data_IF_535031087160
#
_entry.id   IF_535031087160
#
_cell.length_a   1.000
_cell.length_b   1.000
_cell.length_c   1.000
_cell.angle_alpha   90.00
_cell.angle_beta   90.00
_cell.angle_gamma   90.00
#
_symmetry.space_group_name_H-M   'P 1'
#
loop_
_entity.id
_entity.type
_entity.pdbx_description
1 polymer ?
#
# COMPACT_ATOMS: atom_id res chain seq x y z
N UNK A 1 -44.68 78.07 -4.32
CA UNK A 1 -46.39 76.71 -4.29
C UNK A 1 -46.27 75.87 -4.98
N UNK A 2 -46.94 75.32 -4.43
CA UNK A 2 -47.39 73.44 -4.51
C UNK A 2 -47.76 73.32 -6.03
N UNK A 3 -48.10 72.13 -6.53
CA UNK A 3 -49.43 71.79 -7.08
C UNK A 3 -48.87 70.15 -7.21
N UNK A 4 -49.32 68.95 -6.62
CA UNK A 4 -49.41 68.18 -6.93
C UNK A 4 -50.36 67.41 -7.98
N UNK A 5 -49.94 66.13 -8.61
CA UNK A 5 -51.36 65.06 -9.29
C UNK A 5 -50.40 63.85 -9.44
N UNK A 6 -50.41 63.17 -8.89
CA UNK A 6 -51.89 62.23 -8.30
C UNK A 6 -51.37 61.19 -9.76
N UNK A 7 -51.17 59.87 -9.20
CA UNK A 7 -52.10 58.70 -10.24
C UNK A 7 -51.64 58.02 -11.52
N UNK A 8 -50.70 56.80 -11.19
CA UNK A 8 -51.67 55.63 -11.92
C UNK A 8 -50.34 54.54 -11.55
N UNK A 9 -51.28 53.51 -10.92
CA UNK A 9 -50.73 52.25 -10.94
C UNK A 9 -50.98 51.16 -12.04
N UNK A 10 -49.79 50.70 -12.63
CA UNK A 10 -50.54 49.24 -13.08
C UNK A 10 -48.90 47.80 -12.73
N UNK A 11 -49.67 47.42 -11.87
CA UNK A 11 -49.54 46.25 -11.97
C UNK A 11 -49.33 45.11 -13.28
N UNK A 12 -47.99 44.80 -14.01
CA UNK A 12 -48.28 43.57 -14.82
C UNK A 12 -47.56 42.29 -14.36
N UNK A 13 -47.95 40.83 -13.54
CA UNK A 13 -47.44 39.93 -13.19
C UNK A 13 -47.19 39.15 -14.76
N UNK A 14 -46.09 38.72 -14.66
CA UNK A 14 -45.16 37.92 -15.62
C UNK A 14 -44.64 36.52 -15.07
N UNK A 15 -45.09 36.01 -15.05
CA UNK A 15 -45.07 34.17 -14.61
C UNK A 15 -43.75 33.88 -15.12
N UNK A 16 -42.93 32.99 -14.15
CA UNK A 16 -42.25 32.10 -14.35
C UNK A 16 -42.11 31.13 -15.46
N UNK A 17 -40.95 30.90 -16.49
CA UNK A 17 -40.89 29.49 -17.27
C UNK A 17 -39.49 28.81 -16.34
N UNK A 18 -39.19 28.97 -15.48
CA UNK A 18 -38.07 28.54 -14.77
C UNK A 18 -37.82 27.10 -14.19
N UNK A 19 -39.09 26.34 -14.00
CA UNK A 19 -39.06 25.10 -13.25
C UNK A 19 -38.97 23.86 -14.22
N UNK A 20 -39.26 23.94 -15.25
CA UNK A 20 -39.66 22.62 -16.22
C UNK A 20 -38.04 22.61 -16.80
N UNK A 21 -37.36 23.56 -17.56
CA UNK A 21 -36.14 23.14 -17.55
C UNK A 21 -35.08 22.32 -16.54
N UNK A 22 -35.29 22.84 -15.79
CA UNK A 22 -34.04 21.80 -14.75
C UNK A 22 -34.41 20.74 -14.45
N UNK A 23 -35.65 20.27 -14.34
CA UNK A 23 -36.32 19.01 -14.40
C UNK A 23 -36.26 17.76 -15.24
N UNK A 24 -36.19 18.13 -16.11
CA UNK A 24 -35.54 17.81 -17.75
C UNK A 24 -33.85 17.28 -17.21
N UNK A 25 -33.31 18.07 -17.52
CA UNK A 25 -31.72 18.01 -16.83
C UNK A 25 -31.09 16.98 -15.55
N UNK A 26 -31.85 17.06 -14.75
CA UNK A 26 -31.64 15.93 -13.96
C UNK A 26 -32.53 14.72 -13.67
N UNK A 27 -33.76 14.61 -15.25
CA UNK A 27 -33.89 13.25 -15.35
C UNK A 27 -32.48 12.59 -16.27
N UNK A 28 -32.37 13.34 -17.26
CA UNK A 28 -31.18 12.93 -18.10
C UNK A 28 -29.32 12.35 -17.14
N UNK A 29 -29.38 13.01 -15.79
CA UNK A 29 -28.31 12.56 -15.33
C UNK A 29 -28.53 11.26 -14.76
N UNK A 30 -29.41 11.35 -13.86
CA UNK A 30 -29.98 9.99 -13.35
C UNK A 30 -29.86 8.85 -14.43
N UNK A 31 -30.27 8.77 -15.37
CA UNK A 31 -30.22 7.76 -16.41
C UNK A 31 -29.13 7.65 -16.71
N UNK A 32 -28.03 8.63 -17.40
CA UNK A 32 -26.50 8.30 -17.51
C UNK A 32 -26.05 7.30 -16.54
N UNK A 33 -26.11 7.70 -15.59
CA UNK A 33 -25.06 7.15 -14.56
C UNK A 33 -25.66 6.08 -13.71
N UNK A 34 -27.15 5.95 -13.27
CA UNK A 34 -27.32 5.11 -12.92
C UNK A 34 -27.81 3.31 -13.39
N UNK A 35 -28.16 3.34 -14.71
CA UNK A 35 -27.72 2.07 -15.69
C UNK A 35 -26.80 1.48 -16.08
N UNK A 36 -25.27 2.16 -16.25
CA UNK A 36 -24.31 0.99 -16.28
C UNK A 36 -23.85 0.78 -14.59
N UNK A 37 -23.96 1.31 -13.79
CA UNK A 37 -24.28 0.59 -11.90
C UNK A 37 -25.10 -0.57 -11.99
N UNK A 38 -26.28 -0.43 -12.69
CA UNK A 38 -27.03 -1.62 -12.07
C UNK A 38 -26.52 -2.99 -13.09
N UNK A 39 -26.00 -2.52 -14.20
CA UNK A 39 -25.50 -3.50 -15.41
C UNK A 39 -24.49 -4.56 -14.68
N UNK A 40 -23.63 -3.37 -14.23
CA UNK A 40 -22.06 -4.21 -13.78
C UNK A 40 -22.52 -5.10 -12.27
N UNK A 41 -23.46 -4.40 -11.67
CA UNK A 41 -23.84 -5.99 -10.67
C UNK A 41 -24.43 -6.58 -10.70
N UNK A 42 -24.85 -6.69 -11.62
CA UNK A 42 -26.14 -8.17 -11.89
C UNK A 42 -25.10 -8.97 -13.23
N UNK A 43 -23.96 -8.56 -13.64
CA UNK A 43 -23.00 -9.50 -14.41
C UNK A 43 -21.95 -10.13 -13.34
N UNK A 44 -21.76 -9.15 -12.39
CA UNK A 44 -20.98 -9.85 -11.23
C UNK A 44 -21.28 -10.65 -10.29
N UNK A 45 -23.02 -10.69 -10.21
CA UNK A 45 -23.40 -11.80 -9.68
C UNK A 45 -23.80 -12.99 -10.04
N UNK A 46 -23.73 -13.15 -11.36
CA UNK A 46 -24.41 -14.18 -12.72
C UNK A 46 -23.01 -14.98 -12.65
N UNK A 47 -21.65 -14.41 -12.48
CA UNK A 47 -20.49 -15.08 -12.81
C UNK A 47 -19.66 -15.76 -11.67
N UNK A 48 -20.40 -15.26 -10.57
CA UNK A 48 -19.83 -16.38 -8.97
C UNK A 48 -20.08 -17.38 -8.89
N UNK A 49 -20.78 -18.24 -9.54
CA UNK A 49 -21.42 -19.95 -8.91
C UNK A 49 -20.16 -20.86 -9.70
N UNK A 50 -19.02 -20.31 -10.32
CA UNK A 50 -18.62 -21.63 -11.26
C UNK A 50 -16.64 -21.51 -10.68
N UNK A 51 -16.46 -21.05 -9.45
CA UNK A 51 -14.94 -21.21 -8.99
C UNK A 51 -15.25 -22.07 -7.59
N UNK A 52 -15.70 -23.04 -7.30
CA UNK A 52 -16.19 -24.11 -6.60
C UNK A 52 -15.98 -25.50 -6.88
N UNK A 53 -15.35 -25.53 -8.14
CA UNK A 53 -14.74 -27.14 -8.64
C UNK A 53 -13.33 -27.26 -9.08
N UNK A 54 -12.42 -28.15 -8.26
CA UNK A 54 -11.06 -28.37 -8.29
C UNK A 54 -10.22 -27.44 -8.25
N UNK A 55 -9.29 -27.49 -6.99
CA UNK A 55 -8.57 -28.60 -7.19
C UNK A 55 -7.92 -28.81 -5.84
N UNK A 56 -8.06 -30.79 -5.35
CA UNK A 56 -7.02 -31.40 -4.84
C UNK A 56 -6.16 -31.86 -5.41
N UNK A 57 -4.81 -31.90 -5.21
CA UNK A 57 -4.13 -33.18 -5.30
C UNK A 57 -3.53 -33.12 -3.97
N UNK A 58 -3.68 -34.44 -3.23
CA UNK A 58 -3.13 -35.01 -2.39
C UNK A 58 -1.96 -35.86 -3.35
N UNK A 59 -1.00 -35.59 -3.29
CA UNK A 59 0.24 -36.28 -3.67
C UNK A 59 1.36 -36.99 -3.01
N UNK A 60 0.91 -38.21 -2.48
CA UNK A 60 1.32 -38.54 -1.07
C UNK A 60 3.26 -38.98 -2.01
N UNK A 61 4.05 -39.39 -1.20
CA UNK A 61 5.22 -40.52 -1.38
C UNK A 61 6.51 -40.23 -2.16
N UNK A 62 7.33 -39.46 -1.54
CA UNK A 62 8.70 -39.94 -2.12
C UNK A 62 9.70 -40.83 -0.71
N UNK A 63 9.35 -41.36 -0.16
CA UNK A 63 10.16 -42.13 1.06
C UNK A 63 10.56 -43.62 -0.16
N UNK A 64 11.66 -43.21 -0.08
CA UNK A 64 13.05 -44.01 -0.36
C UNK A 64 13.78 -44.45 0.10
N UNK A 65 12.99 -45.57 0.33
CA UNK A 65 14.14 -46.38 1.31
C UNK A 65 14.95 -47.26 0.87
N UNK A 66 16.77 -46.55 1.24
CA UNK A 66 17.33 -47.30 1.19
C UNK A 66 17.88 -47.99 2.58
N UNK A 67 17.67 -49.24 2.46
CA UNK A 67 18.32 -50.58 3.86
C UNK A 67 19.76 -50.60 3.71
N UNK A 68 20.04 -50.27 4.79
CA UNK A 68 21.31 -51.25 5.55
C UNK A 68 22.34 -51.35 5.38
N UNK A 69 23.59 -52.01 6.09
CA UNK A 69 23.24 -51.62 7.50
C UNK A 69 24.03 -51.82 8.53
N UNK A 70 24.33 -51.94 9.93
CA UNK A 70 24.51 -51.17 11.23
C UNK A 70 26.23 -51.42 11.18
N UNK A 71 26.36 -50.54 12.05
CA UNK A 71 27.83 -50.72 13.26
C UNK A 71 27.18 -49.46 14.62
N UNK A 72 27.62 -49.86 15.74
CA UNK A 72 26.89 -48.33 16.54
C UNK A 72 28.41 -47.72 17.28
N UNK A 73 28.54 -47.10 17.08
CA UNK A 73 30.10 -46.19 17.96
C UNK A 73 29.55 -44.51 18.78
N UNK A 74 28.82 -44.95 19.67
CA UNK A 74 28.98 -44.21 20.80
C UNK A 74 30.40 -42.75 20.97
N UNK A 75 29.26 -41.36 21.22
CA UNK A 75 30.08 -40.49 21.56
C UNK A 75 30.20 -39.37 20.76
N UNK A 76 30.03 -37.94 20.56
CA UNK A 76 30.59 -36.90 21.80
C UNK A 76 29.19 -35.89 21.85
N UNK A 77 28.86 -35.82 23.15
CA UNK A 77 27.90 -34.75 23.53
C UNK A 77 28.29 -33.37 22.92
N UNK A 78 28.13 -32.71 22.00
CA UNK A 78 27.60 -31.35 21.31
C UNK A 78 26.26 -30.93 22.40
N UNK A 79 26.06 -30.13 23.31
CA UNK A 79 25.32 -29.45 23.80
C UNK A 79 24.58 -28.47 22.34
N UNK A 80 23.31 -28.09 22.11
CA UNK A 80 23.24 -27.39 21.33
C UNK A 80 23.04 -25.87 21.84
N UNK A 81 23.75 -25.26 21.80
CA UNK A 81 23.80 -23.99 22.34
C UNK A 81 22.54 -23.32 21.61
N UNK A 82 21.80 -22.57 22.56
CA UNK A 82 20.32 -22.00 22.73
C UNK A 82 19.82 -21.05 21.47
N UNK A 83 19.34 -21.32 20.30
CA UNK A 83 19.09 -21.24 18.90
C UNK A 83 18.63 -19.62 19.47
N UNK A 84 19.24 -18.43 19.67
CA UNK A 84 18.80 -17.53 19.32
C UNK A 84 17.59 -17.09 18.64
N UNK A 85 16.81 -17.04 19.44
CA UNK A 85 14.76 -16.84 18.38
C UNK A 85 15.15 -15.21 17.66
N UNK A 86 15.62 -15.31 16.84
CA UNK A 86 15.89 -14.40 15.66
C UNK A 86 13.96 -14.46 15.62
N UNK A 87 13.29 -13.48 16.61
CA UNK A 87 12.58 -13.39 16.34
C UNK A 87 11.71 -13.09 15.24
N UNK A 88 10.68 -13.56 14.21
CA UNK A 88 9.94 -12.73 13.47
C UNK A 88 9.35 -11.75 13.97
N UNK A 89 9.33 -10.38 14.09
CA UNK A 89 9.05 -9.04 14.22
C UNK A 89 7.20 -9.30 14.43
N UNK A 90 6.87 -9.20 15.25
CA UNK A 90 5.29 -9.20 16.02
C UNK A 90 4.74 -8.48 15.49
N UNK A 91 3.71 -8.79 14.56
CA UNK A 91 2.86 -7.87 13.42
C UNK A 91 2.81 -6.12 14.54
N UNK A 92 2.61 -6.87 15.72
CA UNK A 92 2.27 -5.55 16.66
C UNK A 92 3.56 -4.44 17.02
N UNK A 93 5.03 -5.20 17.00
CA UNK A 93 6.17 -4.12 16.82
C UNK A 93 6.37 -2.99 15.66
N UNK A 94 5.69 -3.87 14.26
CA UNK A 94 5.72 -2.90 13.14
C UNK A 94 4.39 -2.23 13.68
N UNK A 95 3.16 -2.01 13.80
CA UNK A 95 2.30 -1.35 14.09
C UNK A 95 2.38 0.11 14.65
N UNK A 96 3.49 0.14 15.90
CA UNK A 96 3.92 0.76 15.95
C UNK A 96 5.26 2.26 15.30
N UNK A 97 5.92 1.36 14.43
CA UNK A 97 6.62 2.09 13.59
C UNK A 97 5.69 2.66 12.60
N UNK A 98 6.32 3.88 11.88
CA UNK A 98 6.02 4.47 10.77
C UNK A 98 6.93 5.53 9.76
N UNK A 99 7.15 5.36 9.22
CA UNK A 99 7.70 5.86 7.56
C UNK A 99 6.88 7.21 7.33
N UNK A 100 7.44 8.26 7.37
CA UNK A 100 7.09 9.51 6.98
C UNK A 100 8.22 10.34 6.18
N UNK A 101 7.88 11.37 5.77
CA UNK A 101 8.82 12.36 4.74
C UNK A 101 9.88 11.41 4.31
N UNK A 102 8.85 10.45 3.52
CA UNK A 102 8.61 10.13 2.05
C UNK A 102 9.82 10.66 0.90
N UNK A 103 10.88 10.15 0.56
CA UNK A 103 11.33 11.89 -0.96
C UNK A 103 12.19 10.71 -1.87
N UNK A 104 12.25 10.63 -2.97
CA UNK A 104 13.30 10.05 -3.98
C UNK A 104 14.07 10.92 -4.67
N UNK A 105 15.18 10.32 -4.96
CA UNK A 105 16.32 10.84 -6.27
C UNK A 105 16.53 9.79 -6.54
N UNK A 106 17.08 10.38 -7.52
CA UNK A 106 17.76 9.11 -8.43
C UNK A 106 19.33 9.69 -8.92
N UNK A 107 20.10 8.91 -8.66
CA UNK A 107 21.82 9.20 -8.77
C UNK A 107 22.36 8.51 -9.84
N UNK A 108 24.05 8.41 -10.19
CA UNK A 108 24.92 7.75 -10.67
C UNK A 108 24.01 7.10 -12.43
N UNK A 109 23.81 8.15 -12.62
CA UNK A 109 23.48 8.51 -14.45
C UNK A 109 22.22 8.14 -14.46
N UNK A 110 21.21 8.03 -13.65
CA UNK A 110 19.96 7.88 -13.02
C UNK A 110 19.70 6.51 -12.52
N UNK A 111 19.72 5.79 -12.14
CA UNK A 111 20.02 3.96 -12.42
C UNK A 111 19.83 4.01 -10.82
N UNK A 112 20.98 4.90 -9.94
CA UNK A 112 20.63 4.32 -8.43
C UNK A 112 19.30 5.10 -7.54
N UNK A 113 18.46 4.72 -7.00
CA UNK A 113 17.59 4.88 -6.11
C UNK A 113 17.86 5.30 -4.80
N UNK A 114 18.17 6.46 -4.47
CA UNK A 114 18.48 6.81 -3.30
C UNK A 114 16.72 7.68 -2.22
N UNK A 115 16.69 6.81 -1.67
CA UNK A 115 15.78 7.44 -0.12
C UNK A 115 16.05 8.06 0.31
N UNK A 116 15.00 9.31 0.83
CA UNK A 116 15.28 9.81 2.31
C UNK A 116 13.85 10.27 2.86
N UNK A 117 13.93 9.25 4.16
CA UNK A 117 12.33 9.01 4.53
C UNK A 117 13.21 9.10 6.31
N UNK A 118 12.08 9.21 7.44
CA UNK A 118 12.27 9.31 8.38
C UNK A 118 11.08 8.05 9.07
N UNK A 119 11.95 7.22 10.06
CA UNK A 119 11.25 6.64 10.60
C UNK A 119 10.98 7.09 12.42
N UNK A 120 9.48 6.65 12.21
CA UNK A 120 8.87 7.07 13.84
C UNK A 120 8.94 5.70 14.84
N UNK A 121 9.67 5.83 15.89
CA UNK A 121 9.29 4.79 16.69
C UNK A 121 8.54 5.01 18.09
N UNK A 122 7.36 4.24 18.09
CA UNK A 122 6.32 4.75 19.32
C UNK A 122 6.80 3.07 20.21
N UNK A 123 7.39 2.29 20.57
CA UNK A 123 7.69 1.43 21.28
C UNK A 123 8.45 1.85 22.57
N UNK A 124 8.40 1.21 23.35
CA UNK A 124 9.27 1.38 24.23
C UNK A 124 10.54 0.57 24.26
N UNK A 125 10.82 -0.25 23.62
CA UNK A 125 12.22 -0.07 23.38
C UNK A 125 12.83 0.09 22.18
N UNK A 126 14.01 0.05 21.75
CA UNK A 126 14.94 0.38 20.99
C UNK A 126 14.65 -0.78 19.81
N UNK A 127 14.81 -0.42 18.33
CA UNK A 127 14.74 -1.17 17.15
C UNK A 127 16.08 -0.99 16.19
N UNK A 128 16.27 -2.04 15.41
CA UNK A 128 17.29 -1.99 14.67
C UNK A 128 16.69 -3.07 13.27
N UNK A 129 18.03 -2.98 12.61
CA UNK A 129 17.67 -3.64 11.28
C UNK A 129 16.24 -3.63 10.50
N UNK A 130 15.98 -2.53 10.14
CA UNK A 130 14.76 -2.09 9.85
C UNK A 130 14.71 -2.68 8.03
N UNK A 131 13.64 -3.57 7.49
CA UNK A 131 13.92 -4.03 6.59
C UNK A 131 12.89 -2.70 5.28
N UNK A 132 13.22 -2.14 4.40
CA UNK A 132 12.56 -1.03 3.80
C UNK A 132 12.10 -1.68 2.38
N UNK A 133 10.73 -1.85 2.10
CA UNK A 133 10.70 -2.28 0.61
C UNK A 133 9.83 -0.78 0.00
N UNK A 134 11.03 -0.89 -1.14
CA UNK A 134 10.17 0.27 -2.33
C UNK A 134 9.76 0.04 -3.83
N UNK A 135 8.72 0.58 -3.91
CA UNK A 135 8.15 0.11 -4.93
C UNK A 135 8.87 1.78 -5.84
N UNK A 136 9.41 1.35 -6.77
CA UNK A 136 9.37 2.29 -7.62
C UNK A 136 8.92 2.70 -9.14
N UNK A 137 7.98 3.41 -9.69
CA UNK A 137 7.35 3.59 -10.59
C UNK A 137 7.36 4.94 -11.61
N UNK A 138 7.58 4.47 -13.15
CA UNK A 138 7.62 5.41 -14.07
C UNK A 138 5.92 6.09 -13.76
N UNK A 139 6.53 7.72 -14.63
CA UNK A 139 5.02 8.61 -14.43
C UNK A 139 3.91 7.97 -15.00
N UNK A 140 4.16 7.13 -16.36
CA UNK A 140 3.24 6.46 -17.14
C UNK A 140 2.79 4.98 -16.30
N UNK A 141 3.66 4.35 -14.71
CA UNK A 141 3.08 3.61 -14.41
C UNK A 141 3.50 2.40 -15.16
N UNK A 142 3.75 1.91 -16.50
CA UNK A 142 4.40 0.84 -17.12
C UNK A 142 5.19 0.64 -16.40
N UNK A 143 6.70 0.86 -15.97
CA UNK A 143 7.71 0.43 -15.03
C UNK A 143 7.58 0.40 -14.01
N UNK A 144 7.83 -0.44 -13.20
CA UNK A 144 7.22 -0.58 -11.76
C UNK A 144 8.88 -1.78 -11.08
N UNK A 145 10.00 -1.71 -10.30
CA UNK A 145 10.37 -1.90 -10.04
C UNK A 145 10.26 -1.95 -8.36
N UNK A 146 10.74 -3.15 -7.78
CA UNK A 146 10.42 -3.11 -6.54
C UNK A 146 11.74 -3.72 -5.73
N UNK A 147 12.36 -2.86 -4.77
CA UNK A 147 13.30 -3.23 -3.82
C UNK A 147 13.46 -3.34 -2.64
N UNK A 148 13.82 -4.27 -2.17
CA UNK A 148 14.25 -4.38 -0.40
C UNK A 148 15.35 -4.29 -0.01
N UNK A 149 15.85 -3.80 1.46
CA UNK A 149 16.75 -3.01 2.00
C UNK A 149 16.73 -3.55 3.47
N UNK A 150 17.80 -3.86 3.79
CA UNK A 150 18.24 -3.72 5.24
C UNK A 150 18.83 -2.95 5.96
N UNK A 151 18.31 -1.98 7.01
CA UNK A 151 19.21 -1.05 7.24
C UNK A 151 19.58 -1.57 8.82
N UNK A 152 20.92 -1.76 8.86
CA UNK A 152 21.59 -2.09 10.20
C UNK A 152 21.68 -0.85 10.99
N UNK A 153 20.76 0.34 11.19
CA UNK A 153 20.35 1.01 12.21
C UNK A 153 19.97 1.24 13.33
N UNK A 154 19.81 1.26 14.28
CA UNK A 154 19.54 1.77 15.64
C UNK A 154 18.42 2.89 15.62
N UNK A 155 16.87 2.41 16.07
CA UNK A 155 15.91 3.99 16.40
C UNK A 155 15.75 3.67 17.74
N UNK A 156 16.12 4.47 18.28
CA UNK A 156 15.72 4.62 20.12
C UNK A 156 14.54 4.73 20.53
N UNK A 157 14.16 4.27 21.62
CA UNK A 157 12.90 4.37 22.42
C UNK A 157 12.08 5.15 21.89
N UNK A 158 10.71 5.53 21.61
CA UNK A 158 10.32 6.53 21.78
C UNK A 158 10.52 7.68 20.14
N UNK A 159 11.47 7.82 19.58
CA UNK A 159 12.34 8.54 19.18
C UNK A 159 11.85 8.51 17.46
N UNK A 160 12.58 9.41 17.01
CA UNK A 160 12.61 9.71 15.43
C UNK A 160 13.91 10.18 14.56
N UNK A 161 14.21 9.42 13.88
CA UNK A 161 15.49 8.92 13.19
C UNK A 161 14.96 9.03 11.37
N UNK A 162 15.80 9.96 11.02
CA UNK A 162 15.93 10.25 9.47
C UNK A 162 16.90 9.74 8.80
N UNK A 163 16.61 8.87 7.65
CA UNK A 163 17.60 8.32 6.64
C UNK A 163 17.89 9.08 5.72
N UNK A 164 18.60 9.91 5.28
CA UNK A 164 19.06 10.94 4.15
C UNK A 164 19.44 10.05 3.17
N UNK A 165 19.10 9.93 1.94
CA UNK A 165 20.06 9.58 0.74
C UNK A 165 20.57 8.16 0.48
N UNK A 166 19.72 7.15 1.37
CA UNK A 166 19.84 5.99 1.60
C UNK A 166 19.36 4.93 0.06
N UNK A 167 20.59 4.46 -0.38
CA UNK A 167 20.38 3.71 -1.42
C UNK A 167 19.58 2.82 -1.24
N UNK A 168 18.74 2.50 -1.85
CA UNK A 168 17.92 1.45 -2.37
C UNK A 168 18.11 0.33 -3.23
N UNK A 169 18.91 0.33 -4.41
CA UNK A 169 19.82 -0.32 -5.37
C UNK A 169 19.53 0.54 -6.45
N UNK A 170 19.80 -0.46 -7.56
CA UNK A 170 19.18 0.13 -9.09
C UNK A 170 17.64 0.04 -9.30
N UNK A 171 17.63 1.42 -10.27
CA UNK A 171 15.86 1.06 -10.49
C UNK A 171 16.16 1.58 -12.35
N UNK A 172 14.87 1.58 -12.88
CA UNK A 172 14.31 1.50 -14.39
C UNK A 172 14.98 3.21 -14.57
N UNK A 173 15.86 3.66 -15.49
CA UNK A 173 16.17 5.08 -15.47
C UNK A 173 14.90 5.99 -15.79
N UNK A 174 13.51 5.73 -15.87
CA UNK A 174 12.48 6.08 -16.16
C UNK A 174 11.63 5.79 -14.99
N UNK A 175 11.98 5.32 -13.71
CA UNK A 175 11.52 5.58 -12.91
C UNK A 175 11.14 7.08 -12.31
N UNK A 176 10.06 7.73 -11.78
CA UNK A 176 9.97 9.48 -11.14
C UNK A 176 9.64 9.27 -9.73
N UNK A 177 8.64 8.05 -9.50
CA UNK A 177 8.10 8.19 -8.22
C UNK A 177 8.51 7.15 -7.10
N UNK A 178 8.78 6.72 -6.60
CA UNK A 178 8.47 6.00 -5.02
C UNK A 178 8.06 5.81 -4.20
N UNK A 179 7.23 4.66 -3.72
CA UNK A 179 6.94 4.64 -1.95
C UNK A 179 7.27 3.14 -0.96
N UNK A 180 7.68 3.38 0.04
CA UNK A 180 8.35 2.54 0.46
C UNK A 180 7.61 2.41 2.13
N UNK A 181 7.25 1.38 2.23
CA UNK A 181 6.78 0.48 3.55
C UNK A 181 8.01 -0.31 4.05
N UNK A 182 7.77 -0.39 5.60
CA UNK A 182 8.41 -0.87 6.50
C UNK A 182 7.89 -2.40 6.69
N UNK A 183 8.69 -3.75 6.10
CA UNK A 183 8.30 -4.57 6.19
C UNK A 183 9.07 -5.69 7.37
N UNK A 184 10.05 -5.03 7.77
CA UNK A 184 10.23 -6.15 9.65
C UNK A 184 11.18 -5.34 9.98
N UNK A 185 11.71 -5.27 11.14
CA UNK A 185 12.53 -4.23 11.82
C UNK A 185 12.70 -5.31 13.34
N UNK A 186 14.06 -5.12 13.96
CA UNK A 186 14.23 -6.20 15.09
C UNK A 186 14.25 -5.25 16.62
N UNK A 187 13.91 -6.16 18.05
CA UNK A 187 14.27 -5.63 18.87
C UNK A 187 15.85 -5.11 19.16
N UNK A 188 16.14 -4.03 19.27
CA UNK A 188 18.19 -3.58 19.70
C UNK A 188 18.25 -4.10 20.80
#
# INVERSE_FOLDING_TARGET
>A
MRLKHVRSTRMALVAAPHRATEMAKQLKRVLIIGLPAIAVVALMGWLLPLRLAETKPELTLNTAVIAAPDDPEEQDIATPAPSQLVGVPDAAELNRLSLSRQSFRRGGLGSRALMTFTVRNANDYPVKDLEIACAFRSRDGRYVTERRRVIAETVSTKSRKAFPMTLMGFVNIKAEKARCALVTASRA
#
